data_IF_862616943241
#
_entry.id   IF_862616943241
#
_cell.length_a   1.000
_cell.length_b   1.000
_cell.length_c   1.000
_cell.angle_alpha   90.00
_cell.angle_beta   90.00
_cell.angle_gamma   90.00
#
_symmetry.space_group_name_H-M   'P 1'
#
loop_
_entity.id
_entity.type
_entity.pdbx_description
1 polymer ?
#
# COMPACT_ATOMS: atom_id res chain seq x y z
N UNK A 1 -3.26 0.18 17.42
CA UNK A 1 -3.90 -1.23 17.87
C UNK A 1 -3.71 -1.16 18.92
N UNK A 2 -4.36 -1.95 20.17
CA UNK A 2 -4.47 -2.70 21.36
C UNK A 2 -3.27 -2.83 21.52
N UNK A 3 -2.21 -3.41 22.14
CA UNK A 3 -1.21 -4.34 22.50
C UNK A 3 -1.37 -4.80 23.34
N UNK A 4 -2.24 -4.84 24.34
CA UNK A 4 -2.17 -5.98 25.80
C UNK A 4 -2.40 -7.15 25.19
N UNK A 5 -1.93 -7.64 26.30
CA UNK A 5 -1.90 -9.23 26.28
C UNK A 5 -3.55 -9.82 26.62
N UNK A 6 -4.72 -9.28 26.82
CA UNK A 6 -5.99 -9.42 26.62
C UNK A 6 -6.54 -9.33 25.24
N UNK A 7 -5.98 -8.88 24.58
CA UNK A 7 -6.14 -8.74 22.71
C UNK A 7 -5.62 -9.92 22.20
N UNK A 8 -4.12 -10.06 22.80
CA UNK A 8 -3.60 -11.29 21.99
C UNK A 8 -4.04 -12.54 22.58
N UNK A 9 -4.43 -12.89 23.67
CA UNK A 9 -5.45 -14.35 23.84
C UNK A 9 -6.69 -14.14 23.49
N UNK A 10 -7.71 -13.21 22.64
CA UNK A 10 -8.84 -13.00 22.22
C UNK A 10 -8.95 -13.61 20.87
N UNK A 11 -7.93 -12.81 20.23
CA UNK A 11 -7.14 -13.28 18.55
C UNK A 11 -6.93 -14.96 18.57
N UNK A 12 -6.03 -15.12 19.34
CA UNK A 12 -5.16 -16.75 19.95
C UNK A 12 -7.04 -17.36 19.78
N UNK A 13 -7.54 -17.22 20.58
CA UNK A 13 -8.79 -18.12 20.91
C UNK A 13 -9.89 -18.29 19.73
N UNK A 14 -10.01 -17.06 19.05
CA UNK A 14 -10.56 -16.29 17.82
C UNK A 14 -10.10 -17.52 16.24
N UNK A 15 -9.08 -17.13 16.65
CA UNK A 15 -7.95 -18.39 15.49
C UNK A 15 -8.19 -19.41 15.62
N UNK A 16 -8.48 -19.75 16.66
CA UNK A 16 -8.81 -21.35 17.21
C UNK A 16 -9.90 -21.60 17.12
N UNK A 17 -11.15 -21.00 17.12
CA UNK A 17 -12.56 -21.55 17.50
C UNK A 17 -13.18 -20.86 15.88
N UNK A 18 -13.04 -19.94 15.57
CA UNK A 18 -13.71 -19.77 14.31
C UNK A 18 -12.65 -18.68 13.49
N UNK A 19 -11.84 -18.79 13.06
CA UNK A 19 -10.83 -18.27 11.84
C UNK A 19 -11.76 -16.99 11.12
N UNK A 20 -12.83 -17.12 10.57
CA UNK A 20 -13.51 -16.26 9.88
C UNK A 20 -13.56 -15.23 10.19
N UNK A 21 -14.02 -15.12 11.76
CA UNK A 21 -14.20 -13.80 12.54
C UNK A 21 -13.22 -13.09 12.73
N UNK A 22 -11.56 -13.16 11.99
CA UNK A 22 -10.83 -12.64 12.70
C UNK A 22 -10.93 -11.08 12.37
N UNK A 23 -10.74 -10.04 12.72
CA UNK A 23 -10.41 -8.60 12.20
C UNK A 23 -9.43 -8.54 12.24
N UNK A 24 -9.60 -7.70 10.86
CA UNK A 24 -8.37 -7.16 10.00
C UNK A 24 -7.41 -5.96 10.72
N UNK A 25 -6.00 -5.77 10.39
CA UNK A 25 -5.45 -5.05 10.92
C UNK A 25 -5.81 -3.49 10.53
N UNK A 26 -5.83 -2.78 11.93
CA UNK A 26 -6.40 -1.20 11.94
C UNK A 26 -5.60 -0.24 11.05
N UNK A 27 -4.75 -0.61 10.28
CA UNK A 27 -3.56 0.01 9.21
C UNK A 27 -2.51 -0.31 9.02
N UNK A 28 -2.57 -0.53 7.60
CA UNK A 28 -1.93 -0.96 6.70
C UNK A 28 -1.07 0.08 5.42
N UNK A 29 -0.10 -0.27 4.97
CA UNK A 29 0.58 0.65 3.20
C UNK A 29 0.28 -0.94 2.46
N UNK A 30 -0.54 -0.49 1.36
CA UNK A 30 -0.43 -1.23 0.20
C UNK A 30 0.31 -0.43 -0.84
N UNK A 31 0.88 -0.97 -1.30
CA UNK A 31 1.21 -0.44 -2.79
C UNK A 31 0.69 -1.44 -3.96
N UNK A 32 0.27 -0.82 -4.79
CA UNK A 32 -0.84 -2.10 -6.17
C UNK A 32 -0.60 -1.19 -7.20
N UNK A 33 -0.07 -2.66 -8.33
CA UNK A 33 0.08 -2.13 -9.93
C UNK A 33 -1.36 -2.49 -10.30
N UNK A 34 -2.22 -2.10 -11.37
CA UNK A 34 -3.59 -1.94 -11.86
C UNK A 34 -2.80 -2.06 -13.03
N UNK A 35 -3.87 -2.93 -14.05
CA UNK A 35 -3.54 -3.33 -15.29
C UNK A 35 -4.66 -3.71 -16.00
N UNK A 36 -5.31 -2.74 -16.61
CA UNK A 36 -6.40 -3.06 -17.73
C UNK A 36 -6.36 -4.05 -18.68
N UNK A 37 -6.41 -5.18 -19.29
CA UNK A 37 -6.09 -6.10 -20.25
C UNK A 37 -7.22 -6.13 -21.00
N UNK A 38 -7.08 -5.84 -22.34
CA UNK A 38 -7.98 -6.24 -23.54
C UNK A 38 -8.10 -4.50 -24.29
N UNK A 39 -7.58 -3.79 -23.45
CA UNK A 39 -7.67 -2.36 -24.30
C UNK A 39 -7.59 -2.27 -25.73
N UNK A 40 -8.19 -1.61 -26.45
CA UNK A 40 -7.96 -1.35 -27.98
C UNK A 40 -6.37 -0.80 -27.82
N UNK A 41 -5.56 -0.44 -27.50
CA UNK A 41 -4.20 0.21 -27.05
C UNK A 41 -3.36 -0.22 -26.51
N UNK A 42 -2.30 -0.45 -26.70
CA UNK A 42 -1.10 -0.74 -25.86
C UNK A 42 -1.24 0.26 -24.66
N UNK A 43 -1.40 1.51 -24.84
CA UNK A 43 -1.46 2.53 -23.66
C UNK A 43 -2.38 2.47 -22.81
N UNK A 44 -2.13 2.40 -21.62
CA UNK A 44 -3.33 2.39 -20.72
C UNK A 44 -3.11 3.96 -19.15
N UNK A 45 -2.23 4.78 -19.99
CA UNK A 45 -2.44 6.07 -19.01
C UNK A 45 -3.38 6.57 -19.16
N UNK A 46 -4.64 6.79 -19.44
CA UNK A 46 -5.62 7.34 -19.19
C UNK A 46 -6.73 6.50 -18.41
N UNK A 47 -6.47 5.10 -18.08
CA UNK A 47 -6.77 4.70 -17.51
C UNK A 47 -6.51 4.71 -15.72
N UNK A 48 -5.23 4.95 -15.90
CA UNK A 48 -4.56 5.15 -15.07
C UNK A 48 -4.72 6.83 -14.05
N UNK A 49 -4.91 7.60 -15.17
CA UNK A 49 -5.22 8.86 -14.80
C UNK A 49 -6.45 8.89 -13.87
N UNK A 50 -7.51 8.38 -14.31
CA UNK A 50 -8.75 8.46 -13.67
C UNK A 50 -8.78 7.12 -12.40
N UNK A 51 -7.67 6.35 -12.32
CA UNK A 51 -7.23 5.99 -10.80
C UNK A 51 -6.63 6.96 -10.12
N UNK A 52 -6.11 7.89 -10.21
CA UNK A 52 -5.17 8.50 -9.64
C UNK A 52 -5.95 9.62 -9.35
N UNK A 53 -7.16 10.32 -10.01
CA UNK A 53 -8.22 11.09 -9.91
C UNK A 53 -9.26 10.86 -8.92
N UNK A 54 -9.63 9.27 -8.78
CA UNK A 54 -9.95 8.87 -7.39
C UNK A 54 -9.59 9.18 -6.32
N UNK A 55 -8.36 8.19 -6.37
CA UNK A 55 -7.50 8.18 -5.06
C UNK A 55 -7.35 9.75 -4.56
N UNK A 56 -7.01 11.08 -5.26
CA UNK A 56 -6.95 12.32 -5.01
C UNK A 56 -8.28 13.08 -4.23
N UNK A 57 -9.66 12.56 -4.74
CA UNK A 57 -11.24 12.60 -4.25
C UNK A 57 -11.37 11.85 -2.92
N UNK A 58 -10.96 10.44 -3.04
CA UNK A 58 -11.02 9.77 -1.77
C UNK A 58 -10.22 10.45 -0.38
N UNK A 59 -9.55 11.64 -0.61
CA UNK A 59 -8.31 12.20 0.52
C UNK A 59 -7.68 10.52 1.25
N UNK A 60 -7.41 9.72 0.65
CA UNK A 60 -6.15 8.82 1.04
C UNK A 60 -5.25 9.55 0.97
N UNK A 61 -4.08 9.16 1.75
CA UNK A 61 -2.58 9.49 1.81
C UNK A 61 -2.48 8.63 0.81
N UNK A 62 -1.58 8.91 -0.88
CA UNK A 62 -1.14 8.11 -1.96
C UNK A 62 0.19 8.76 -2.07
N UNK A 63 1.05 7.92 -2.67
CA UNK A 63 2.13 8.30 -3.71
C UNK A 63 2.19 7.24 -4.78
N UNK A 64 2.06 8.18 -5.80
CA UNK A 64 2.50 7.69 -7.50
C UNK A 64 3.89 7.10 -8.02
N UNK A 65 4.17 6.35 -8.30
CA UNK A 65 5.56 6.09 -9.08
C UNK A 65 5.66 5.30 -10.16
N UNK A 66 6.49 4.69 -10.94
CA UNK A 66 6.51 4.17 -12.14
C UNK A 66 6.45 3.19 -12.44
N UNK A 67 5.98 2.42 -11.32
CA UNK A 67 5.07 0.88 -10.91
C UNK A 67 4.60 0.43 -10.40
N UNK A 68 3.51 1.67 -10.30
CA UNK A 68 2.37 1.60 -9.15
C UNK A 68 2.41 2.74 -8.59
N UNK A 69 0.86 2.47 -7.53
CA UNK A 69 0.52 3.58 -6.39
C UNK A 69 0.29 2.96 -5.19
N UNK A 70 1.55 3.68 -4.20
CA UNK A 70 1.41 3.19 -2.54
C UNK A 70 0.10 3.96 -2.10
N UNK A 71 -0.92 3.77 -1.28
CA UNK A 71 -1.88 4.24 0.04
C UNK A 71 -1.74 3.53 1.08
N UNK A 72 -1.94 4.54 2.33
CA UNK A 72 -2.14 4.40 3.74
C UNK A 72 -3.20 5.14 4.26
N UNK A 73 -3.85 3.56 4.77
CA UNK A 73 -4.95 3.94 5.46
C UNK A 73 -5.50 2.48 6.32
N UNK A 74 -7.04 2.50 6.68
CA UNK A 74 -7.11 1.28 7.52
C UNK A 74 -6.77 0.17 6.20
N UNK A 75 -7.01 -1.39 6.84
CA UNK A 75 -7.23 -2.08 5.38
C UNK A 75 -8.09 -2.48 5.15
N UNK A 76 -9.41 -1.77 5.76
CA UNK A 76 -10.96 -1.78 4.92
C UNK A 76 -10.82 -0.91 3.80
N UNK A 77 -10.30 0.47 4.32
CA UNK A 77 -10.52 1.65 3.40
C UNK A 77 -9.19 1.50 2.15
N UNK A 78 -8.21 1.07 2.69
CA UNK A 78 -7.26 0.59 1.23
C UNK A 78 -7.91 -0.66 0.36
N UNK A 79 -8.38 -1.73 0.82
CA UNK A 79 -8.95 -2.63 -0.25
C UNK A 79 -9.87 -2.52 -0.56
N UNK A 80 -11.13 -1.41 0.00
CA UNK A 80 -12.16 -0.95 -0.64
C UNK A 80 -11.92 -0.24 -1.88
N UNK A 81 -10.82 0.93 -1.58
CA UNK A 81 -10.52 1.54 -2.53
C UNK A 81 -10.18 1.26 -3.57
N UNK A 82 -9.04 0.23 -2.94
CA UNK A 82 -8.89 -0.84 -4.62
C UNK A 82 -9.61 -1.24 -5.11
N UNK A 83 -11.15 -1.81 -4.77
CA UNK A 83 -12.07 -2.47 -5.38
C UNK A 83 -12.89 -1.38 -6.15
N UNK A 84 -12.91 -0.08 -6.16
CA UNK A 84 -13.79 0.54 -6.12
C UNK A 84 -12.49 1.20 -7.97
N UNK A 85 -11.17 1.04 -7.93
CA UNK A 85 -10.34 1.66 -8.93
C UNK A 85 -11.24 0.26 -9.91
N UNK A 86 -11.24 -0.83 -9.58
CA UNK A 86 -12.02 -1.77 -10.44
C UNK A 86 -12.95 -1.43 -11.12
N UNK A 87 -13.91 -1.06 -10.42
CA UNK A 87 -15.18 -0.68 -10.60
C UNK A 87 -15.21 0.87 -11.66
N UNK A 88 -14.48 1.41 -11.28
CA UNK A 88 -14.33 2.61 -11.85
C UNK A 88 -14.07 2.13 -13.68
N UNK A 89 -13.10 1.57 -13.61
CA UNK A 89 -12.63 1.30 -15.27
C UNK A 89 -13.48 0.53 -15.44
N UNK A 90 -14.46 -0.91 -14.78
CA UNK A 90 -15.61 -1.36 -15.64
C UNK A 90 -16.36 -0.39 -16.16
N UNK A 91 -17.03 0.20 -15.57
CA UNK A 91 -17.72 1.54 -15.97
C UNK A 91 -17.48 2.04 -17.43
N UNK A 92 -16.07 2.52 -17.56
CA UNK A 92 -15.54 3.18 -18.93
C UNK A 92 -15.71 1.90 -19.93
N UNK A 93 -15.78 0.89 -19.57
CA UNK A 93 -15.63 -0.42 -21.13
C UNK A 93 -14.19 -1.44 -20.43
N UNK A 94 -13.26 -1.20 -20.02
CA UNK A 94 -12.52 -2.24 -19.40
C UNK A 94 -13.25 -3.30 -18.76
N UNK A 95 -13.16 -4.40 -19.87
CA UNK A 95 -13.37 -5.69 -19.26
C UNK A 95 -12.50 -6.64 -18.25
N UNK A 96 -11.61 -6.29 -18.07
CA UNK A 96 -10.76 -7.47 -17.54
C UNK A 96 -9.60 -6.50 -16.71
N UNK A 97 -9.44 -6.40 -15.40
CA UNK A 97 -8.34 -6.26 -15.04
C UNK A 97 -7.40 -6.92 -13.70
N UNK A 98 -6.19 -7.01 -14.27
CA UNK A 98 -5.06 -8.10 -13.10
C UNK A 98 -4.50 -6.86 -12.21
N UNK A 99 -4.89 -6.86 -11.33
CA UNK A 99 -4.23 -6.13 -10.00
C UNK A 99 -2.93 -6.92 -9.32
N UNK A 100 -1.49 -6.63 -9.17
CA UNK A 100 -0.61 -6.91 -8.26
C UNK A 100 -0.73 -6.06 -6.92
N UNK A 101 -0.81 -6.41 -5.72
CA UNK A 101 -1.05 -5.54 -4.42
C UNK A 101 0.20 -6.25 -3.66
N UNK A 102 1.00 -5.97 -2.71
CA UNK A 102 1.80 -5.62 -1.77
C UNK A 102 1.25 -5.21 -0.86
N UNK A 103 1.05 -5.56 0.33
CA UNK A 103 0.33 -5.01 1.36
C UNK A 103 1.36 -5.44 2.79
N UNK A 104 1.24 -4.55 3.27
CA UNK A 104 2.35 -4.53 4.87
C UNK A 104 1.66 -4.15 6.14
N UNK A 105 1.91 -4.77 7.19
CA UNK A 105 0.95 -4.30 8.21
C UNK A 105 2.43 -4.78 9.36
N UNK A 106 1.98 -3.76 10.77
CA UNK A 106 2.86 -3.80 11.45
C UNK A 106 2.33 -3.60 12.88
N UNK A 107 2.74 -4.14 13.77
CA UNK A 107 2.40 -3.79 15.67
C UNK A 107 3.23 -3.33 16.38
N UNK A 108 4.37 -3.15 16.18
CA UNK A 108 5.73 -2.44 17.38
C UNK A 108 5.62 -0.98 17.16
N UNK A 109 5.24 -0.11 15.88
CA UNK A 109 5.19 0.77 15.56
C UNK A 109 4.41 1.72 14.46
N UNK A 110 3.53 2.83 15.18
CA UNK A 110 3.22 3.47 13.35
C UNK A 110 4.50 3.74 12.48
N UNK A 111 4.02 3.77 11.20
CA UNK A 111 5.23 4.37 10.53
C UNK A 111 4.32 4.02 8.72
N UNK A 112 4.23 5.08 8.21
CA UNK A 112 4.24 5.40 6.81
C UNK A 112 5.03 5.01 5.92
N UNK A 113 4.57 5.14 4.09
CA UNK A 113 5.68 4.89 3.62
C UNK A 113 6.63 5.93 3.39
N UNK A 114 7.01 6.74 3.51
CA UNK A 114 7.33 8.24 3.32
C UNK A 114 8.47 7.59 4.29
N UNK A 115 8.20 7.18 5.86
CA UNK A 115 9.69 6.81 7.09
C UNK A 115 10.31 5.58 6.38
N UNK A 116 9.61 4.70 5.60
CA UNK A 116 10.39 3.80 5.05
C UNK A 116 11.59 4.13 4.39
N UNK A 117 10.81 5.04 3.22
CA UNK A 117 12.52 5.54 1.99
C UNK A 117 13.21 6.58 2.71
N UNK A 118 12.78 7.63 4.08
CA UNK A 118 13.42 8.38 4.78
C UNK A 118 14.95 7.70 5.62
N UNK A 119 13.98 6.38 6.07
CA UNK A 119 15.07 5.57 7.35
C UNK A 119 15.82 4.96 6.48
N UNK A 120 15.31 4.57 5.01
CA UNK A 120 16.96 3.60 4.58
C UNK A 120 17.69 4.90 3.74
N UNK A 121 17.18 6.36 2.97
CA UNK A 121 18.42 7.40 2.77
C UNK A 121 18.80 8.22 4.01
N UNK A 122 18.62 7.74 5.26
CA UNK A 122 19.43 7.96 5.96
C UNK A 122 20.33 7.31 6.71
N UNK A 123 20.22 6.01 6.33
CA UNK A 123 21.94 4.86 6.45
C UNK A 123 22.50 5.48 4.85
N UNK A 124 22.23 5.32 4.07
CA UNK A 124 23.10 5.60 2.77
C UNK A 124 23.75 7.35 2.77
N UNK A 125 22.88 7.91 3.67
CA UNK A 125 23.97 9.11 3.53
C UNK A 125 24.78 9.62 4.73
N UNK A 126 24.73 8.22 5.77
CA UNK A 126 25.91 7.72 6.80
C UNK A 126 26.77 7.38 6.19
N UNK A 127 26.55 6.11 5.15
CA UNK A 127 27.52 5.40 4.61
C UNK A 127 28.55 6.39 3.31
N UNK A 128 27.97 7.33 3.29
CA UNK A 128 28.77 8.20 2.30
C UNK A 128 30.09 9.30 2.83
N UNK A 129 29.42 9.77 4.19
CA UNK A 129 30.18 10.68 5.19
C UNK A 129 31.52 9.49 5.69
N UNK A 130 30.96 7.80 5.20
CA UNK A 130 32.34 7.18 6.00
C UNK A 130 33.01 7.05 5.02
N UNK A 131 33.01 6.97 3.55
CA UNK A 131 33.95 7.06 2.76
C UNK A 131 35.09 8.40 2.22
N UNK A 132 34.49 9.80 2.39
CA UNK A 132 35.30 10.74 2.31
C UNK A 132 36.04 11.16 3.76
N UNK A 133 36.11 10.36 4.65
CA UNK A 133 36.79 10.62 5.86
C UNK A 133 38.18 9.46 5.57
N UNK A 134 38.48 9.20 4.49
CA UNK A 134 39.65 7.88 4.18
C UNK A 134 40.70 8.11 3.28
N UNK A 135 40.46 9.08 2.20
CA UNK A 135 41.30 9.76 1.38
C UNK A 135 41.71 10.39 1.16
N UNK A 136 41.97 11.09 2.60
CA UNK A 136 42.93 12.07 2.78
C UNK A 136 44.91 11.74 3.18
N UNK A 137 45.76 11.06 2.82
CA UNK A 137 46.81 11.02 3.11
C UNK A 137 47.64 10.96 1.58
#
# INVERSE_FOLDING_TARGET
MDTSPQLHHILQDMASTDPTALPTPSKCTADFCLIPLGTPTHSVSAEIAHVQRLLKASGIKYSMHSAGTTIEGSWQQCMTLIGQCHSLLHARGVVRIQTDVRVGTRTDKAQGFEDKVAAVERLLARDGEGEEGAGGK
#
